data_IF_048143455899
#
_entry.id   IF_048143455899
#
_cell.length_a   1.000
_cell.length_b   1.000
_cell.length_c   1.000
_cell.angle_alpha   90.00
_cell.angle_beta   90.00
_cell.angle_gamma   90.00
#
_symmetry.space_group_name_H-M   'P 1'
#
loop_
_entity.id
_entity.type
_entity.pdbx_description
1 polymer ?
#
# COMPACT_ATOMS: atom_id res chain seq x y z
N UNK A 1 -52.18 -35.30 100.12
CA UNK A 1 -53.47 -34.91 101.05
C UNK A 1 -53.86 -33.44 101.35
N UNK A 2 -54.73 -33.18 100.12
CA UNK A 2 -55.45 -31.39 99.61
C UNK A 2 -56.78 -31.49 99.83
N UNK A 3 -57.43 -32.68 99.28
CA UNK A 3 -58.74 -32.76 99.11
C UNK A 3 -59.61 -32.46 100.23
N UNK A 4 -59.83 -32.66 101.11
CA UNK A 4 -60.38 -32.15 102.54
C UNK A 4 -60.45 -30.20 102.55
N UNK A 5 -59.55 -30.38 101.88
CA UNK A 5 -59.38 -28.50 102.19
C UNK A 5 -59.99 -27.98 101.63
N UNK A 6 -59.63 -28.28 100.06
CA UNK A 6 -59.97 -28.32 98.96
C UNK A 6 -61.79 -28.00 98.66
N UNK A 7 -62.39 -29.45 99.53
CA UNK A 7 -63.70 -29.60 99.47
C UNK A 7 -64.24 -28.37 100.62
N UNK A 8 -64.03 -28.06 101.45
CA UNK A 8 -64.00 -26.84 102.58
C UNK A 8 -64.26 -25.58 102.16
N UNK A 9 -62.44 -25.65 100.92
CA UNK A 9 -62.67 -24.27 100.04
C UNK A 9 -63.82 -24.01 98.64
N UNK A 10 -64.48 -24.82 98.49
CA UNK A 10 -64.90 -25.29 97.14
C UNK A 10 -65.62 -24.30 96.45
N UNK A 11 -66.40 -23.83 96.88
CA UNK A 11 -67.06 -21.96 96.65
C UNK A 11 -66.23 -20.97 96.30
N UNK A 12 -65.05 -20.79 96.69
CA UNK A 12 -64.13 -20.19 96.58
C UNK A 12 -62.96 -20.93 95.44
N UNK A 13 -62.69 -21.49 95.21
CA UNK A 13 -61.87 -22.24 94.10
C UNK A 13 -62.66 -22.85 93.10
N UNK A 14 -64.15 -22.71 93.17
CA UNK A 14 -64.97 -22.93 91.69
C UNK A 14 -65.41 -21.21 91.28
N UNK A 15 -64.91 -20.37 92.33
CA UNK A 15 -65.15 -19.31 91.90
C UNK A 15 -64.19 -18.28 91.04
N UNK A 16 -62.79 -19.09 91.80
CA UNK A 16 -61.46 -18.21 91.35
C UNK A 16 -61.27 -19.32 89.79
N UNK A 17 -61.83 -20.32 89.97
CA UNK A 17 -61.39 -21.40 88.77
C UNK A 17 -62.37 -20.40 87.60
N UNK A 18 -63.82 -20.32 87.47
CA UNK A 18 -64.80 -19.46 87.06
C UNK A 18 -64.07 -18.56 86.13
N UNK A 19 -63.75 -17.19 87.21
CA UNK A 19 -63.01 -16.30 86.91
C UNK A 19 -61.71 -16.34 86.03
N UNK A 20 -61.13 -17.16 85.90
CA UNK A 20 -59.85 -17.79 85.39
C UNK A 20 -59.86 -18.26 83.99
N UNK A 21 -61.18 -18.68 83.90
CA UNK A 21 -61.78 -18.97 82.92
C UNK A 21 -62.70 -18.80 81.65
N UNK A 22 -63.13 -17.41 82.19
CA UNK A 22 -63.65 -16.18 81.60
C UNK A 22 -62.76 -15.13 81.08
N UNK A 23 -62.01 -15.05 82.29
CA UNK A 23 -60.32 -13.74 81.58
C UNK A 23 -60.06 -14.99 80.47
N UNK A 24 -58.97 -15.93 80.60
CA UNK A 24 -58.70 -16.56 79.00
C UNK A 24 -59.93 -16.82 78.46
N UNK A 25 -61.13 -16.61 78.50
CA UNK A 25 -62.09 -16.46 76.98
C UNK A 25 -62.01 -14.82 76.66
N UNK A 26 -62.14 -13.84 77.25
CA UNK A 26 -61.86 -12.55 77.16
C UNK A 26 -60.72 -12.23 76.50
N UNK A 27 -59.38 -13.10 76.88
CA UNK A 27 -58.17 -12.91 76.52
C UNK A 27 -57.69 -13.60 74.80
N UNK A 28 -58.70 -14.67 74.80
CA UNK A 28 -57.99 -15.76 73.90
C UNK A 28 -57.87 -14.84 72.85
N UNK A 29 -59.05 -14.00 72.11
CA UNK A 29 -58.69 -13.31 70.83
C UNK A 29 -57.64 -12.21 70.77
N UNK A 30 -56.93 -11.90 71.76
CA UNK A 30 -55.99 -10.85 71.96
C UNK A 30 -54.77 -11.75 71.99
N UNK A 31 -54.77 -12.58 72.51
CA UNK A 31 -53.46 -13.61 72.32
C UNK A 31 -53.52 -14.27 71.17
N UNK A 32 -54.25 -14.75 70.70
CA UNK A 32 -54.39 -15.14 69.30
C UNK A 32 -53.93 -14.36 68.18
N UNK A 33 -54.47 -13.21 68.40
CA UNK A 33 -54.10 -12.20 67.09
C UNK A 33 -52.58 -11.59 67.28
N UNK A 34 -52.63 -11.68 68.65
CA UNK A 34 -50.74 -11.45 68.97
C UNK A 34 -49.72 -12.18 68.33
N UNK A 35 -50.26 -13.52 68.59
CA UNK A 35 -49.52 -14.57 67.98
C UNK A 35 -49.18 -14.90 66.98
N UNK A 36 -50.67 -14.79 66.08
CA UNK A 36 -50.10 -14.69 64.56
C UNK A 36 -49.34 -13.50 64.09
N UNK A 37 -49.46 -12.41 64.47
CA UNK A 37 -48.71 -10.77 63.86
C UNK A 37 -47.17 -11.75 64.58
N UNK A 38 -46.69 -12.16 65.43
CA UNK A 38 -45.64 -12.58 65.73
C UNK A 38 -44.89 -13.76 65.06
N UNK A 39 -45.76 -14.44 64.85
CA UNK A 39 -45.46 -16.17 63.67
C UNK A 39 -45.14 -15.76 62.04
N UNK A 40 -46.01 -14.38 61.76
CA UNK A 40 -46.49 -13.96 60.39
C UNK A 40 -45.06 -12.69 60.53
N UNK A 41 -44.26 -12.24 61.61
CA UNK A 41 -43.03 -11.42 60.97
C UNK A 41 -42.22 -12.23 61.00
N UNK A 42 -42.10 -13.69 61.80
CA UNK A 42 -40.85 -14.26 62.42
C UNK A 42 -40.52 -14.94 60.52
N UNK A 43 -42.28 -15.77 60.08
CA UNK A 43 -41.86 -16.22 59.02
C UNK A 43 -41.57 -15.40 58.02
N UNK A 44 -41.92 -13.82 57.71
CA UNK A 44 -41.89 -13.16 56.75
C UNK A 44 -39.92 -13.01 56.67
N UNK A 45 -39.40 -12.88 57.93
CA UNK A 45 -38.04 -12.65 58.23
C UNK A 45 -37.15 -13.41 57.84
N UNK A 46 -37.15 -15.16 58.06
CA UNK A 46 -36.77 -16.19 57.67
C UNK A 46 -36.98 -15.83 55.99
N UNK A 47 -38.02 -15.96 55.58
CA UNK A 47 -38.39 -16.22 53.88
C UNK A 47 -37.59 -14.73 53.61
N UNK A 48 -37.40 -13.54 53.94
CA UNK A 48 -36.39 -12.68 53.42
C UNK A 48 -34.75 -12.88 53.41
N UNK A 49 -34.86 -13.57 54.63
CA UNK A 49 -33.26 -14.17 55.09
C UNK A 49 -32.40 -14.74 54.26
N UNK A 50 -33.95 -15.96 53.93
CA UNK A 50 -33.23 -17.03 52.55
C UNK A 50 -33.34 -16.72 50.69
N UNK A 51 -34.36 -15.52 50.58
CA UNK A 51 -33.64 -15.06 49.13
C UNK A 51 -32.71 -13.82 49.57
N UNK A 52 -32.29 -13.47 50.35
CA UNK A 52 -31.22 -12.24 50.43
C UNK A 52 -29.63 -13.55 50.40
N UNK A 53 -29.80 -14.87 51.07
CA UNK A 53 -28.53 -15.30 50.58
C UNK A 53 -28.64 -16.28 49.68
N UNK A 54 -29.77 -16.17 49.31
CA UNK A 54 -29.59 -16.81 47.34
C UNK A 54 -28.77 -15.72 46.61
N UNK A 55 -29.53 -14.41 47.33
CA UNK A 55 -29.43 -13.76 45.74
C UNK A 55 -27.82 -13.82 45.93
N UNK A 56 -27.38 -13.26 47.65
CA UNK A 56 -26.17 -12.83 47.32
C UNK A 56 -25.12 -13.89 47.08
N UNK A 57 -25.29 -15.40 46.89
CA UNK A 57 -24.70 -16.35 46.18
C UNK A 57 -24.77 -16.28 44.54
N UNK A 58 -25.81 -16.03 44.34
CA UNK A 58 -25.91 -16.16 42.89
C UNK A 58 -25.17 -14.90 42.26
N UNK A 59 -25.27 -13.60 43.30
CA UNK A 59 -24.12 -11.96 42.31
C UNK A 59 -22.71 -12.81 42.42
N UNK A 60 -21.94 -13.39 43.23
CA UNK A 60 -20.80 -13.43 44.05
C UNK A 60 -20.34 -14.34 43.13
N UNK A 61 -21.38 -15.88 42.45
CA UNK A 61 -20.92 -16.79 41.44
C UNK A 61 -21.01 -15.59 40.37
N UNK A 62 -22.05 -15.04 39.66
CA UNK A 62 -22.36 -14.28 38.39
C UNK A 62 -21.00 -13.50 38.29
N UNK A 63 -20.52 -12.31 39.72
CA UNK A 63 -19.53 -11.99 39.65
C UNK A 63 -17.56 -12.64 39.05
N UNK A 64 -18.10 -13.77 39.66
CA UNK A 64 -16.77 -14.77 39.63
C UNK A 64 -16.56 -15.44 38.37
N UNK A 65 -17.84 -15.49 37.48
CA UNK A 65 -17.55 -16.15 36.67
C UNK A 65 -17.72 -15.08 35.04
N UNK A 66 -17.86 -13.64 35.12
CA UNK A 66 -17.73 -13.27 34.34
C UNK A 66 -16.48 -12.31 34.90
N UNK A 67 -15.67 -11.92 35.65
CA UNK A 67 -14.35 -11.90 35.96
C UNK A 67 -13.56 -12.71 35.82
N UNK A 68 -13.51 -14.63 35.80
CA UNK A 68 -13.29 -15.36 34.87
C UNK A 68 -13.33 -15.32 33.38
N UNK A 69 -14.29 -14.94 32.59
CA UNK A 69 -14.50 -14.71 30.84
C UNK A 69 -13.34 -13.85 30.59
N UNK A 70 -13.54 -12.50 31.40
CA UNK A 70 -12.67 -11.67 31.19
C UNK A 70 -11.06 -12.20 31.04
N UNK A 71 -11.20 -12.73 32.14
CA UNK A 71 -9.30 -12.97 32.16
C UNK A 71 -9.11 -14.22 31.08
N UNK A 72 -9.86 -14.80 30.13
CA UNK A 72 -9.68 -15.35 29.52
C UNK A 72 -9.50 -15.11 28.30
N UNK A 73 -10.48 -14.09 27.76
CA UNK A 73 -10.59 -12.65 26.38
C UNK A 73 -8.78 -12.09 26.95
N UNK A 74 -8.55 -11.32 28.11
CA UNK A 74 -7.90 -10.82 27.66
C UNK A 74 -6.43 -11.58 27.69
N UNK A 75 -6.46 -13.16 28.05
CA UNK A 75 -5.12 -13.77 27.85
C UNK A 75 -5.21 -14.09 26.40
N UNK A 76 -6.23 -14.75 25.66
CA UNK A 76 -6.13 -14.76 24.25
C UNK A 76 -5.99 -13.13 23.38
N UNK A 77 -6.10 -12.35 23.83
CA UNK A 77 -6.04 -11.57 23.10
C UNK A 77 -4.28 -10.82 23.18
N UNK A 78 -3.71 -11.01 24.61
CA UNK A 78 -2.25 -10.79 25.18
C UNK A 78 -1.52 -11.53 23.95
N UNK A 79 -1.78 -13.19 23.84
CA UNK A 79 -1.57 -14.03 23.95
C UNK A 79 -1.43 -13.79 21.93
N UNK A 80 -2.05 -13.27 21.51
CA UNK A 80 -2.58 -13.23 19.99
C UNK A 80 -1.70 -12.14 19.54
N UNK A 81 -1.49 -10.89 20.04
CA UNK A 81 -0.77 -9.57 20.17
C UNK A 81 0.94 -9.98 20.22
N UNK A 82 1.23 -10.51 21.31
CA UNK A 82 2.30 -11.29 21.45
C UNK A 82 3.14 -11.92 20.34
N UNK A 83 2.23 -12.80 19.45
CA UNK A 83 2.15 -13.51 18.48
C UNK A 83 2.21 -13.20 16.90
N UNK A 84 1.75 -11.86 17.12
CA UNK A 84 1.72 -10.48 15.77
C UNK A 84 2.51 -10.04 16.16
N UNK A 85 3.41 -9.47 17.18
CA UNK A 85 4.71 -8.78 17.56
C UNK A 85 5.70 -9.64 17.29
N UNK A 86 5.66 -11.05 17.13
CA UNK A 86 7.25 -11.42 17.42
C UNK A 86 6.97 -11.90 15.82
N UNK A 87 6.08 -12.65 14.97
CA UNK A 87 6.06 -12.71 13.88
C UNK A 87 6.08 -10.88 12.66
N UNK A 88 6.00 -10.02 13.15
CA UNK A 88 6.26 -9.00 12.86
C UNK A 88 7.67 -8.27 12.88
N UNK A 89 8.37 -8.72 14.21
CA UNK A 89 9.92 -8.53 14.41
C UNK A 89 10.70 -9.71 13.21
N UNK A 90 10.39 -10.79 13.27
CA UNK A 90 10.50 -11.87 12.14
C UNK A 90 10.68 -11.74 10.84
N UNK A 91 9.44 -10.78 10.48
CA UNK A 91 9.41 -10.18 8.98
C UNK A 91 10.24 -8.79 8.53
N UNK A 92 10.51 -8.84 9.60
CA UNK A 92 11.21 -7.47 9.25
C UNK A 92 13.03 -8.03 9.33
N UNK A 93 13.17 -8.92 10.37
CA UNK A 93 14.41 -9.72 9.79
C UNK A 93 14.88 -10.03 8.24
N UNK A 94 14.10 -11.04 7.77
CA UNK A 94 13.76 -11.46 6.88
C UNK A 94 13.58 -10.57 5.56
N UNK A 95 13.21 -9.35 5.78
CA UNK A 95 13.33 -8.60 4.50
C UNK A 95 14.76 -7.94 4.99
N UNK A 96 15.43 -7.37 5.38
CA UNK A 96 16.76 -7.35 6.16
C UNK A 96 17.73 -8.07 5.27
N UNK A 97 17.60 -9.73 5.41
CA UNK A 97 18.46 -10.44 4.81
C UNK A 97 18.46 -10.57 3.32
N UNK A 98 16.81 -10.76 3.03
CA UNK A 98 16.50 -10.44 1.68
C UNK A 98 16.66 -9.70 0.68
N UNK A 99 17.11 -8.30 1.35
CA UNK A 99 17.44 -7.01 1.03
C UNK A 99 19.15 -7.05 0.80
N UNK A 100 19.67 -7.14 1.60
CA UNK A 100 20.96 -7.66 1.59
C UNK A 100 21.61 -8.55 0.99
N UNK A 101 21.06 -9.66 0.64
CA UNK A 101 21.28 -11.44 -0.56
C UNK A 101 20.62 -10.56 -1.69
N UNK A 102 19.75 -10.07 -2.17
CA UNK A 102 19.43 -9.27 -3.41
C UNK A 102 20.65 -8.28 -3.62
N UNK A 103 20.80 -7.76 -3.11
CA UNK A 103 21.54 -6.47 -3.24
C UNK A 103 23.24 -7.01 -3.66
N UNK A 104 23.60 -8.04 -3.12
CA UNK A 104 24.94 -8.84 -3.12
C UNK A 104 24.89 -9.59 -4.62
N UNK A 105 23.57 -10.28 -4.71
CA UNK A 105 23.45 -11.16 -6.13
C UNK A 105 23.63 -9.90 -7.40
N UNK A 106 23.00 -9.09 -7.14
CA UNK A 106 22.55 -7.75 -8.15
C UNK A 106 24.30 -7.50 -8.54
N UNK A 107 25.23 -7.56 -7.75
CA UNK A 107 26.56 -6.44 -7.52
C UNK A 107 27.59 -7.95 -8.35
N UNK A 108 27.26 -9.07 -8.08
CA UNK A 108 27.96 -9.86 -8.58
C UNK A 108 27.62 -10.22 -9.81
N UNK A 109 26.67 -10.02 -10.50
CA UNK A 109 25.99 -10.23 -11.75
C UNK A 109 26.41 -8.69 -12.58
N UNK A 110 26.23 -7.44 -12.35
CA UNK A 110 26.08 -6.38 -12.44
C UNK A 110 27.21 -5.43 -12.11
N UNK A 111 28.46 -5.88 -12.87
CA UNK A 111 29.35 -4.97 -13.33
C UNK A 111 29.31 -3.64 -13.61
N UNK A 112 28.78 -2.45 -12.87
CA UNK A 112 28.86 -1.59 -13.77
C UNK A 112 30.31 -0.52 -14.26
N UNK A 113 31.15 -0.84 -13.36
CA UNK A 113 32.74 -0.56 -13.66
C UNK A 113 32.92 -0.84 -14.96
N UNK A 114 32.74 -2.62 -15.57
CA UNK A 114 32.99 -3.11 -16.82
C UNK A 114 32.25 -2.46 -17.84
N UNK A 115 31.23 -2.26 -17.08
CA UNK A 115 29.72 -1.54 -18.55
C UNK A 115 30.26 -0.31 -18.71
N UNK A 116 30.69 0.93 -17.91
CA UNK A 116 31.31 1.92 -18.25
C UNK A 116 32.40 2.16 -18.75
N UNK A 117 33.17 1.06 -18.74
CA UNK A 117 34.71 0.94 -19.56
C UNK A 117 34.36 0.69 -20.71
N UNK A 118 33.25 -0.22 -21.60
CA UNK A 118 32.82 -0.72 -22.72
C UNK A 118 32.00 0.42 -23.61
N UNK A 119 30.95 1.11 -22.78
CA UNK A 119 30.27 2.36 -23.09
C UNK A 119 31.60 3.25 -23.80
N UNK A 120 32.73 3.83 -22.64
CA UNK A 120 33.11 4.71 -23.17
C UNK A 120 34.55 3.93 -24.27
N UNK A 121 34.68 2.79 -24.89
CA UNK A 121 35.10 2.17 -25.97
C UNK A 121 34.30 2.49 -27.20
N UNK A 122 33.23 2.26 -27.08
CA UNK A 122 31.98 2.06 -28.19
C UNK A 122 32.03 3.42 -28.05
N UNK A 123 31.91 4.53 -27.87
CA UNK A 123 32.22 6.15 -28.18
C UNK A 123 33.10 6.35 -28.86
N UNK A 124 34.18 6.21 -28.27
CA UNK A 124 35.80 6.31 -28.96
C UNK A 124 35.44 5.56 -30.42
N UNK A 125 35.23 4.39 -30.77
CA UNK A 125 35.14 3.95 -31.90
C UNK A 125 34.02 4.65 -32.57
N UNK A 126 32.88 5.23 -31.96
CA UNK A 126 31.98 5.36 -32.97
C UNK A 126 32.69 6.89 -33.29
N UNK A 127 33.58 7.67 -32.78
CA UNK A 127 34.22 9.03 -32.74
C UNK A 127 34.96 8.46 -33.81
N UNK A 128 35.74 8.08 -33.62
CA UNK A 128 36.95 7.62 -34.77
C UNK A 128 36.22 6.77 -36.16
N UNK A 129 34.96 6.56 -35.90
CA UNK A 129 33.96 6.39 -37.10
C UNK A 129 33.43 7.59 -37.94
N UNK A 130 32.92 8.16 -36.97
CA UNK A 130 32.41 9.13 -37.67
C UNK A 130 33.33 10.13 -38.51
N UNK A 131 34.34 10.19 -37.72
CA UNK A 131 35.99 11.10 -38.58
C UNK A 131 35.70 10.84 -39.51
N UNK A 132 36.38 9.34 -39.78
CA UNK A 132 36.85 8.58 -40.77
C UNK A 132 35.88 8.42 -42.37
N UNK A 133 34.24 8.63 -42.09
CA UNK A 133 32.92 8.68 -42.76
C UNK A 133 33.45 10.37 -42.82
N UNK A 134 33.06 11.26 -42.27
CA UNK A 134 33.10 12.29 -42.70
C UNK A 134 34.39 13.09 -43.74
N UNK A 135 35.57 12.14 -43.58
CA UNK A 135 36.94 12.64 -44.01
C UNK A 135 36.56 12.25 -45.78
N UNK A 136 36.08 10.77 -45.69
CA UNK A 136 35.41 10.11 -46.86
C UNK A 136 34.89 10.63 -47.60
N UNK A 137 33.38 11.24 -47.28
CA UNK A 137 32.51 11.56 -47.62
C UNK A 137 33.22 13.33 -48.32
N UNK A 138 34.07 13.78 -48.26
CA UNK A 138 34.40 15.08 -48.40
C UNK A 138 35.69 14.79 -49.53
N UNK A 139 36.40 13.52 -49.25
CA UNK A 139 37.48 12.98 -50.55
C UNK A 139 36.40 12.75 -51.97
N UNK A 140 35.17 12.10 -51.49
CA UNK A 140 34.43 11.62 -52.46
C UNK A 140 33.55 12.94 -53.51
N UNK A 141 32.98 13.78 -52.67
CA UNK A 141 32.59 15.25 -53.07
C UNK A 141 33.67 16.15 -53.73
N UNK A 142 35.31 16.20 -53.54
CA UNK A 142 36.23 16.68 -54.26
C UNK A 142 36.21 16.02 -55.72
N UNK A 143 36.04 14.54 -55.66
CA UNK A 143 36.97 13.68 -56.51
C UNK A 143 35.38 13.86 -57.79
N UNK A 144 33.99 14.04 -56.94
CA UNK A 144 33.21 13.85 -57.98
C UNK A 144 33.23 15.47 -58.76
N UNK A 145 32.91 15.90 -57.96
CA UNK A 145 33.46 17.96 -58.45
C UNK A 145 34.32 18.04 -59.74
N UNK A 146 35.99 17.34 -59.43
CA UNK A 146 36.94 17.29 -60.27
C UNK A 146 36.49 16.89 -61.59
N UNK A 147 35.94 15.24 -61.59
CA UNK A 147 35.64 14.65 -62.52
C UNK A 147 33.96 15.30 -63.36
N UNK A 148 33.03 16.11 -62.52
CA UNK A 148 31.82 17.05 -63.37
C UNK A 148 32.86 17.78 -64.01
N UNK A 149 33.74 18.61 -63.27
CA UNK A 149 34.56 19.69 -63.69
C UNK A 149 35.52 18.99 -65.47
N UNK A 150 36.21 18.12 -65.20
CA UNK A 150 36.75 17.80 -66.42
C UNK A 150 35.44 17.46 -67.56
N UNK A 151 34.75 16.75 -67.00
CA UNK A 151 33.55 16.30 -67.92
C UNK A 151 32.69 17.18 -69.00
N UNK A 152 32.77 18.64 -67.79
CA UNK A 152 32.51 20.00 -68.40
C UNK A 152 33.27 20.26 -69.03
N UNK A 153 34.35 20.65 -68.96
CA UNK A 153 35.67 21.10 -69.70
C UNK A 153 35.78 20.11 -70.96
N UNK A 154 36.17 19.15 -71.24
CA UNK A 154 35.96 17.83 -72.39
C UNK A 154 34.42 18.27 -73.01
N UNK A 155 33.23 18.61 -72.44
CA UNK A 155 32.24 18.86 -73.30
C UNK A 155 32.21 20.44 -74.19
N UNK A 156 33.19 20.88 -73.19
CA UNK A 156 33.27 22.33 -73.97
C UNK A 156 34.56 22.42 -74.64
N UNK A 157 35.50 21.79 -74.78
CA UNK A 157 36.25 21.26 -75.45
C UNK A 157 36.17 20.62 -77.01
N UNK A 158 35.10 19.35 -77.12
CA UNK A 158 33.95 18.87 -77.96
C UNK A 158 33.51 19.80 -78.60
N UNK A 159 32.76 20.69 -77.77
CA UNK A 159 32.08 21.75 -78.54
C UNK A 159 32.85 22.51 -79.32
N UNK A 160 33.97 23.48 -78.98
CA UNK A 160 34.82 24.26 -79.49
C UNK A 160 35.16 23.71 -80.56
N UNK A 161 35.92 22.25 -80.54
CA UNK A 161 36.30 21.26 -82.12
C UNK A 161 35.05 21.71 -82.86
N UNK A 162 34.42 21.51 -82.62
CA UNK A 162 33.12 21.54 -83.90
C UNK A 162 32.43 22.34 -84.08
N UNK A 163 32.73 23.86 -83.12
CA UNK A 163 32.63 24.48 -83.95
C UNK A 163 33.99 25.46 -84.60
N UNK A 164 34.54 25.16 -84.68
CA UNK A 164 35.78 25.24 -85.79
C UNK A 164 35.65 26.02 -87.22
N UNK A 165 34.19 25.66 -87.72
CA UNK A 165 33.57 26.11 -89.15
C UNK A 165 33.21 27.58 -89.12
N UNK A 166 33.00 27.48 -87.90
CA UNK A 166 32.13 29.17 -87.16
C UNK A 166 32.87 30.32 -86.96
N UNK A 167 34.71 29.78 -86.21
CA UNK A 167 35.43 30.63 -86.65
C UNK A 167 36.60 30.95 -87.68
N UNK A 168 36.55 29.66 -88.10
CA UNK A 168 37.98 29.41 -88.70
C UNK A 168 39.13 28.29 -88.27
N UNK A 169 39.77 27.60 -88.89
CA UNK A 169 41.09 27.05 -88.83
C UNK A 169 42.30 28.40 -89.74
N UNK A 170 43.58 27.91 -89.49
CA UNK A 170 44.47 28.52 -90.16
C UNK A 170 44.66 28.19 -91.46
N UNK A 171 44.01 27.41 -91.97
CA UNK A 171 43.62 26.88 -93.08
C UNK A 171 42.76 27.36 -93.82
N UNK A 172 40.85 27.76 -93.68
CA UNK A 172 40.26 27.73 -94.18
C UNK A 172 39.46 29.03 -92.90
N UNK A 173 39.05 29.81 -93.84
CA UNK A 173 38.51 30.96 -92.99
C UNK A 173 37.02 30.69 -93.15
N UNK A 174 36.36 30.63 -91.16
CA UNK A 174 35.15 30.11 -90.77
C UNK A 174 34.07 31.41 -91.29
N UNK A 175 32.96 30.98 -91.10
CA UNK A 175 31.89 31.79 -91.50
C UNK A 175 31.31 33.07 -91.19
N UNK A 176 31.69 33.78 -89.47
CA UNK A 176 32.17 34.68 -89.14
C UNK A 176 33.07 35.17 -88.62
N UNK A 177 34.36 35.36 -89.70
CA UNK A 177 35.41 35.77 -89.70
C UNK A 177 35.02 36.94 -91.14
N UNK A 178 35.23 38.25 -90.19
CA UNK A 178 34.71 39.14 -91.33
C UNK A 178 35.59 39.25 -92.82
N UNK A 179 34.66 39.66 -93.56
CA UNK A 179 35.40 39.28 -94.91
C UNK A 179 36.12 40.17 -95.23
N UNK A 180 36.49 41.18 -94.58
CA UNK A 180 38.09 42.25 -94.93
C UNK A 180 39.04 41.34 -94.59
N UNK A 181 39.30 40.39 -94.09
CA UNK A 181 40.38 40.06 -93.52
C UNK A 181 41.04 38.61 -94.50
N UNK A 182 40.08 38.53 -95.69
CA UNK A 182 40.59 37.38 -96.32
C UNK A 182 40.58 38.10 -97.79
N UNK A 183 41.38 39.32 -97.95
CA UNK A 183 41.56 39.92 -99.13
C UNK A 183 40.27 40.00 -100.70
N UNK A 184 39.06 40.11 -100.16
CA UNK A 184 37.73 39.88 -101.03
C UNK A 184 37.53 41.29 -100.53
N UNK A 185 36.98 42.39 -101.62
CA UNK A 185 36.88 43.63 -101.33
C UNK A 185 34.99 43.56 -100.90
N UNK A 186 35.31 44.24 -99.96
CA UNK A 186 34.17 44.82 -98.67
C UNK A 186 32.70 45.34 -99.94
N UNK A 187 31.85 44.94 -100.24
CA UNK A 187 30.95 46.05 -101.04
C UNK A 187 29.91 46.41 -99.86
N UNK A 188 30.38 47.81 -99.78
CA UNK A 188 28.97 49.05 -98.38
C UNK A 188 27.92 49.02 -98.73
N UNK A 189 27.32 48.27 -99.79
CA UNK A 189 25.83 48.42 -100.47
C UNK A 189 24.80 47.34 -100.11
N UNK A 190 24.95 46.77 -99.06
CA UNK A 190 23.77 45.81 -98.14
C UNK A 190 24.09 46.21 -97.10
N UNK A 191 22.81 46.27 -96.22
CA UNK A 191 22.54 46.29 -94.85
C UNK A 191 22.18 44.37 -95.01
#
# INVERSE_FOLDING_TARGET
>A
MEFPALWRNRGAFLCSLRTSLNQADENRLVELTAATSIQRVFRGQAARKWLLTRSKAEIEIARRFRGLLAKRLTRQTAWIQRQREELSIRSGYITLIQKVFRGHQSRKICDFGARKAYMRSVLVQNNQLRVFLSANLEKQKQMEAKLSHDEKYENVQKLARNLHHLLGTKSVAGIYRRKECLGMPFNKNLL
#
